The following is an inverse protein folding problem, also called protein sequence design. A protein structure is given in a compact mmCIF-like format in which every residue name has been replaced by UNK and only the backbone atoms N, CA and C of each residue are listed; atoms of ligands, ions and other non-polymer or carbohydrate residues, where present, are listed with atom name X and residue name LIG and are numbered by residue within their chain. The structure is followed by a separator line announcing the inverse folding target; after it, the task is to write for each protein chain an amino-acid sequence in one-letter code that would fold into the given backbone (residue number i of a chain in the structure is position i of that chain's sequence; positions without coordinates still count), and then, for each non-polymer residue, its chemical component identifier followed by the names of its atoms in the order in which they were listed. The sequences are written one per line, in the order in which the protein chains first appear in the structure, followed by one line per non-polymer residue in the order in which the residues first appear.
data_IF_273756646172
#
_entry.id   IF_273756646172
#
_cell.length_a   1.000
_cell.length_b   1.000
_cell.length_c   1.000
_cell.angle_alpha   90.00
_cell.angle_beta   90.00
_cell.angle_gamma   90.00
#
_symmetry.space_group_name_H-M   'P 1'
#
loop_
_entity.id
_entity.type
_entity.pdbx_description
1 polymer ?
#
# COMPACT_ATOMS: atom_id res chain seq x y z
N UNK A 1 11.30 8.38 -15.51
CA UNK A 1 10.30 7.25 -15.39
C UNK A 1 9.89 7.30 -14.05
N UNK A 2 8.71 6.67 -13.69
CA UNK A 2 8.38 6.87 -12.17
C UNK A 2 8.73 5.52 -11.81
N UNK A 3 9.23 5.52 -10.73
CA UNK A 3 9.01 4.03 -9.51
C UNK A 3 8.38 2.88 -9.92
N UNK A 4 7.36 3.05 -9.61
CA UNK A 4 6.36 2.28 -9.76
C UNK A 4 6.40 1.75 -11.43
N UNK A 5 6.21 2.82 -12.70
CA UNK A 5 6.82 1.85 -13.87
C UNK A 5 7.76 0.58 -14.16
N UNK A 6 8.95 1.50 -13.46
CA UNK A 6 10.39 0.34 -13.43
C UNK A 6 9.55 -1.06 -12.48
N UNK A 7 8.99 -0.94 -11.55
CA UNK A 7 8.70 -2.05 -11.00
C UNK A 7 7.55 -2.96 -11.77
N UNK A 8 6.45 -2.27 -12.57
CA UNK A 8 5.92 -2.97 -13.93
C UNK A 8 6.44 -3.69 -14.96
N UNK A 9 7.67 -2.78 -15.43
CA UNK A 9 8.14 -3.39 -16.51
C UNK A 9 9.28 -4.48 -15.90
N UNK A 10 10.24 -4.17 -15.12
CA UNK A 10 10.57 -5.21 -14.52
C UNK A 10 9.72 -6.66 -14.77
N UNK A 11 8.79 -6.82 -14.04
CA UNK A 11 7.53 -7.81 -14.11
C UNK A 11 7.53 -8.23 -15.35
N UNK A 12 6.92 -7.14 -16.22
CA UNK A 12 6.90 -7.66 -17.70
C UNK A 12 8.05 -7.94 -18.25
N UNK A 13 9.08 -7.57 -17.99
CA UNK A 13 10.70 -8.23 -18.59
C UNK A 13 10.56 -10.00 -17.85
N UNK A 14 9.87 -10.33 -17.20
CA UNK A 14 9.99 -11.80 -16.44
C UNK A 14 10.59 -11.63 -15.24
N UNK A 15 11.17 -10.32 -14.28
CA UNK A 15 12.38 -10.80 -13.49
C UNK A 15 11.26 -10.40 -12.24
N UNK A 16 11.64 -10.71 -10.89
CA UNK A 16 10.80 -10.81 -9.41
C UNK A 16 11.92 -9.91 -8.77
N UNK A 17 11.32 -9.02 -8.67
CA UNK A 17 11.65 -8.06 -7.71
C UNK A 17 11.50 -8.10 -5.74
N UNK A 18 12.01 -8.44 -5.13
CA UNK A 18 11.82 -8.94 -3.82
C UNK A 18 12.93 -7.86 -2.79
N UNK A 19 12.17 -6.97 -1.78
CA UNK A 19 13.25 -6.64 -0.53
C UNK A 19 13.22 -7.29 0.34
N UNK A 20 14.23 -7.32 0.80
CA UNK A 20 14.98 -8.47 2.09
C UNK A 20 14.39 -7.09 2.94
N UNK A 21 14.36 -7.77 3.95
CA UNK A 21 14.30 -7.17 5.79
C UNK A 21 15.23 -6.43 5.99
N UNK A 22 16.42 -6.59 5.62
CA UNK A 22 17.54 -5.52 6.02
C UNK A 22 17.89 -4.53 5.06
N UNK A 23 16.85 -4.05 4.37
CA UNK A 23 16.69 -2.89 3.45
C UNK A 23 17.41 -3.35 1.91
N UNK A 24 17.70 -4.74 1.70
CA UNK A 24 18.52 -5.15 0.40
C UNK A 24 17.51 -5.46 -1.13
N UNK A 25 17.41 -4.92 -2.37
CA UNK A 25 16.52 -5.36 -3.21
C UNK A 25 17.29 -6.48 -3.78
N UNK A 26 16.72 -7.83 -4.09
CA UNK A 26 16.90 -8.93 -4.95
C UNK A 26 15.97 -8.61 -6.12
N UNK A 27 17.10 -8.97 -7.38
CA UNK A 27 16.49 -9.08 -8.55
C UNK A 27 16.75 -10.62 -8.60
N UNK A 28 15.87 -11.24 -8.81
CA UNK A 28 15.70 -12.68 -9.67
C UNK A 28 15.22 -12.74 -11.25
N UNK A 29 16.13 -13.30 -12.18
CA UNK A 29 15.27 -13.50 -13.35
C UNK A 29 16.61 -13.45 -14.70
N UNK A 30 16.48 -13.45 -15.66
CA UNK A 30 17.35 -13.70 -16.73
C UNK A 30 18.29 -13.31 -16.70
N UNK A 31 19.83 -13.50 -16.63
CA UNK A 31 20.86 -13.12 -16.49
C UNK A 31 21.16 -11.35 -17.25
N UNK A 32 20.67 -11.49 -18.07
CA UNK A 32 21.26 -10.93 -19.17
C UNK A 32 20.21 -9.31 -19.20
N UNK A 33 18.80 -9.61 -18.33
CA UNK A 33 18.14 -8.64 -18.35
C UNK A 33 18.25 -8.01 -16.65
N UNK A 34 18.16 -8.75 -15.85
CA UNK A 34 19.45 -8.45 -14.17
C UNK A 34 20.57 -7.70 -14.94
N UNK A 35 21.27 -7.61 -15.92
CA UNK A 35 22.59 -6.64 -15.92
C UNK A 35 22.19 -5.47 -16.62
N UNK A 36 20.87 -5.41 -17.49
CA UNK A 36 20.93 -3.99 -18.15
C UNK A 36 19.84 -3.18 -16.84
N UNK A 37 18.52 -4.17 -15.87
CA UNK A 37 18.12 -3.70 -14.97
C UNK A 37 18.77 -2.81 -13.87
N UNK A 38 19.93 -3.98 -13.36
CA UNK A 38 20.30 -3.49 -12.40
C UNK A 38 21.45 -2.17 -12.19
N UNK A 39 21.80 -1.92 -13.67
CA UNK A 39 22.32 -0.33 -14.02
C UNK A 39 21.19 1.09 -13.46
N UNK A 40 20.06 0.49 -14.21
CA UNK A 40 18.26 1.31 -13.44
C UNK A 40 18.19 1.51 -12.20
N UNK A 41 18.05 0.20 -12.16
CA UNK A 41 17.57 0.34 -9.80
C UNK A 41 19.04 0.89 -9.44
N UNK A 42 19.93 0.36 -9.88
CA UNK A 42 21.13 1.79 -9.29
C UNK A 42 21.00 3.04 -8.86
N UNK A 43 20.48 3.65 -9.94
CA UNK A 43 20.35 5.25 -10.23
C UNK A 43 18.60 5.20 -9.47
N UNK A 44 17.90 4.56 -9.59
CA UNK A 44 16.38 4.96 -8.81
C UNK A 44 16.42 4.20 -7.52
N UNK A 45 17.04 3.51 -6.97
CA UNK A 45 17.41 2.65 -5.50
C UNK A 45 16.59 2.88 -4.55
N UNK A 46 16.54 3.93 -4.15
CA UNK A 46 15.44 4.74 -3.24
C UNK A 46 14.32 5.12 -3.14
N UNK A 47 14.25 5.45 -4.85
CA UNK A 47 12.61 5.33 -4.91
C UNK A 47 11.81 4.21 -4.88
N UNK A 48 12.92 3.27 -5.20
CA UNK A 48 12.13 2.12 -6.02
C UNK A 48 12.02 0.98 -4.00
N UNK A 49 13.12 1.53 -3.00
CA UNK A 49 12.54 0.94 -2.13
C UNK A 49 12.03 1.96 -1.40
N UNK A 50 11.65 3.32 -1.81
CA UNK A 50 10.49 3.85 -0.73
C UNK A 50 8.94 3.45 -1.38
N UNK A 51 8.79 3.03 -2.61
CA UNK A 51 8.21 1.99 -2.84
C UNK A 51 7.31 1.11 -2.97
N UNK A 52 8.17 0.58 -2.43
CA UNK A 52 8.20 -0.96 -2.51
C UNK A 52 7.86 -1.29 -0.59
N UNK A 53 8.78 -0.40 -0.10
CA UNK A 53 8.36 -0.25 1.66
C UNK A 53 7.78 0.87 2.16
N UNK A 54 6.68 1.02 0.73
CA UNK A 54 5.67 2.40 1.68
C UNK A 54 4.68 1.28 1.79
N UNK A 55 4.27 1.21 2.69
CA UNK A 55 3.13 0.69 3.63
C UNK A 55 2.10 1.82 2.90
N UNK A 56 1.35 1.14 1.97
CA UNK A 56 -0.08 2.06 1.58
C UNK A 56 -0.98 2.12 2.82
N UNK A 57 -0.70 1.75 4.20
CA UNK A 57 -1.66 1.93 5.01
C UNK A 57 -0.85 1.95 6.08
N UNK A 58 -1.23 2.48 7.22
CA UNK A 58 -0.27 2.77 8.29
C UNK A 58 -1.74 2.57 9.47
N UNK A 59 -1.74 1.56 10.02
CA UNK A 59 -2.93 2.01 11.36
C UNK A 59 -2.30 2.20 12.79
N UNK A 60 -2.29 3.08 13.58
CA UNK A 60 -1.78 3.38 14.69
C UNK A 60 -3.00 3.01 15.78
N UNK A 61 -2.81 2.66 17.04
CA UNK A 61 -3.71 2.32 18.25
C UNK A 61 -3.29 2.73 19.31
N UNK A 62 -3.44 4.29 19.40
CA UNK A 62 -3.18 4.92 20.62
C UNK A 62 -3.24 4.28 22.46
N UNK A 63 -4.20 3.59 22.43
CA UNK A 63 -4.51 2.86 23.88
C UNK A 63 -5.48 1.95 23.27
N UNK A 64 -5.19 0.47 23.39
CA UNK A 64 -6.15 -0.68 23.16
C UNK A 64 -6.70 -1.51 23.90
N UNK A 65 -6.87 -0.98 25.10
CA UNK A 65 -7.36 -1.21 26.50
C UNK A 65 -8.47 -0.29 26.82
N UNK A 66 -8.97 1.23 26.08
CA UNK A 66 -10.02 1.74 26.18
C UNK A 66 -11.08 1.35 25.59
N UNK A 67 -12.27 1.58 26.29
CA UNK A 67 -13.40 0.96 25.44
C UNK A 67 -14.21 2.24 25.52
N UNK A 68 -14.21 2.67 23.56
CA UNK A 68 -14.15 2.53 22.79
C UNK A 68 -12.11 2.84 22.06
N UNK A 69 -11.81 1.28 21.64
CA UNK A 69 -10.72 1.34 21.06
C UNK A 69 -10.33 2.48 19.94
N UNK A 70 -9.39 3.70 20.45
CA UNK A 70 -8.66 4.43 18.94
C UNK A 70 -8.70 4.05 17.93
N UNK A 71 -8.31 4.03 17.03
CA UNK A 71 -7.51 3.72 15.94
C UNK A 71 -7.33 4.81 14.66
N UNK A 72 -6.05 5.32 14.35
CA UNK A 72 -5.85 5.96 13.44
C UNK A 72 -5.63 5.17 12.46
N UNK A 73 -6.40 5.00 10.96
CA UNK A 73 -6.07 4.91 9.57
C UNK A 73 -5.82 6.10 9.00
N UNK A 74 -3.98 5.69 8.50
CA UNK A 74 -3.23 6.31 7.18
C UNK A 74 -2.93 6.28 6.15
N UNK A 75 -3.92 6.52 5.09
CA UNK A 75 -3.69 5.96 3.95
C UNK A 75 -2.74 6.78 2.99
N UNK A 76 -1.61 6.31 2.37
CA UNK A 76 -0.81 7.25 1.60
C UNK A 76 -1.64 7.56 0.25
N UNK A 77 -0.84 8.96 0.18
CA UNK A 77 -1.77 9.79 -1.20
C UNK A 77 -3.52 10.02 -0.82
N UNK A 78 -4.02 9.84 -0.09
CA UNK A 78 -5.54 10.07 -0.13
C UNK A 78 -5.76 10.38 1.13
N UNK A 79 -5.62 10.41 2.89
CA UNK A 79 -5.73 11.10 3.77
C UNK A 79 -5.57 10.31 5.25
N UNK A 80 -6.19 10.50 6.61
CA UNK A 80 -5.74 10.22 7.45
C UNK A 80 -7.44 10.18 8.10
N UNK A 81 -7.79 9.13 9.08
CA UNK A 81 -9.27 9.31 9.43
C UNK A 81 -9.20 8.62 10.92
N UNK A 82 -9.93 8.39 11.78
CA UNK A 82 -9.67 7.87 13.20
C UNK A 82 -11.13 7.66 12.92
N UNK A 83 -11.34 6.48 14.05
CA UNK A 83 -12.53 4.97 14.16
C UNK A 83 -12.37 4.84 15.57
N UNK A 84 -13.51 5.26 16.04
CA UNK A 84 -13.86 4.43 17.43
C UNK A 84 -14.21 2.94 17.00
N UNK A 85 -13.76 1.89 18.24
CA UNK A 85 -14.51 0.44 17.25
C UNK A 85 -14.66 0.10 19.22
N UNK A 86 -15.61 -0.38 19.48
CA UNK A 86 -15.96 -1.06 20.84
C UNK A 86 -14.49 -2.00 21.04
N UNK A 87 -14.46 -1.78 22.40
CA UNK A 87 -13.58 -3.31 22.75
C UNK A 87 -13.70 -4.62 22.09
N UNK A 88 -15.14 -5.09 22.39
CA UNK A 88 -15.80 -6.19 21.90
C UNK A 88 -15.51 -6.93 20.41
N UNK A 89 -15.22 -6.05 19.79
CA UNK A 89 -15.35 -5.98 18.25
C UNK A 89 -13.93 -5.60 17.37
N UNK A 90 -12.66 -4.99 18.59
CA UNK A 90 -12.00 -4.98 17.98
C UNK A 90 -11.19 -5.77 17.82
N UNK A 91 -10.00 -6.05 16.58
CA UNK A 91 -9.52 -7.05 15.97
C UNK A 91 -8.30 -6.27 15.17
N UNK A 92 -7.13 -6.18 15.67
CA UNK A 92 -6.45 -4.99 14.46
C UNK A 92 -5.33 -5.83 13.33
N UNK A 93 -5.63 -7.09 13.41
CA UNK A 93 -5.22 -8.07 12.36
C UNK A 93 -6.43 -8.30 11.31
N UNK A 94 -7.74 -8.50 11.60
CA UNK A 94 -9.09 -8.77 10.86
C UNK A 94 -8.71 -7.05 10.20
N UNK A 95 -8.84 -6.36 10.97
CA UNK A 95 -8.42 -5.02 10.28
C UNK A 95 -7.94 -4.75 8.68
N UNK A 96 -6.45 -5.42 9.65
CA UNK A 96 -5.53 -5.09 8.23
C UNK A 96 -6.02 -5.38 7.45
N UNK A 97 -6.76 -7.27 7.39
CA UNK A 97 -7.20 -8.12 6.77
C UNK A 97 -7.89 -7.14 5.85
N UNK A 98 -9.11 -6.58 6.38
CA UNK A 98 -10.49 -6.20 5.55
C UNK A 98 -9.69 -5.15 4.48
N UNK A 99 -8.98 -4.26 5.24
CA UNK A 99 -8.47 -2.97 4.59
C UNK A 99 -7.62 -3.47 3.46
N UNK A 100 -6.56 -4.48 3.31
CA UNK A 100 -5.98 -5.08 2.34
C UNK A 100 -7.15 -6.15 1.15
N UNK A 101 -8.01 -6.86 1.82
CA UNK A 101 -8.65 -7.14 0.52
C UNK A 101 -9.69 -6.39 -0.18
N UNK A 102 -10.31 -5.20 0.51
CA UNK A 102 -10.51 -3.71 -0.08
C UNK A 102 -9.90 -3.10 -1.23
N UNK A 103 -9.01 -3.17 -0.43
CA UNK A 103 -7.44 -2.18 -1.55
C UNK A 103 -7.65 -3.17 -2.93
N UNK A 104 -7.55 -4.26 -2.73
CA UNK A 104 -7.27 -5.18 -4.03
C UNK A 104 -8.70 -5.52 -4.97
N UNK A 105 -9.69 -5.53 -4.11
CA UNK A 105 -10.92 -5.68 -5.39
C UNK A 105 -10.86 -3.87 -6.03
N UNK A 106 -10.54 -3.09 -5.09
CA UNK A 106 -10.61 -1.45 -5.38
C UNK A 106 -10.21 -1.44 -6.81
N UNK A 107 -8.70 -2.23 -7.49
CA UNK A 107 -8.16 -2.06 -7.99
C UNK A 107 -8.06 -3.03 -9.62
N UNK A 108 -8.74 -3.99 -8.97
CA UNK A 108 -9.48 -4.63 -9.99
C UNK A 108 -10.83 -4.03 -10.39
N UNK A 109 -11.72 -3.23 -10.31
CA UNK A 109 -12.81 -2.66 -10.51
C UNK A 109 -12.20 -1.16 -10.90
N UNK A 110 -10.81 -0.83 -11.78
CA UNK A 110 -10.68 -0.01 -12.81
C UNK A 110 -11.13 0.29 -13.93
N UNK A 111 -12.44 -0.18 -14.15
CA UNK A 111 -13.44 0.36 -14.78
C UNK A 111 -14.71 0.76 -14.70
N UNK A 112 -15.21 0.87 -13.57
CA UNK A 112 -16.18 1.34 -13.14
C UNK A 112 -15.87 2.68 -11.59
N UNK A 113 -15.23 3.47 -11.38
CA UNK A 113 -15.42 3.79 -9.80
C UNK A 113 -16.05 5.66 -9.76
N UNK A 114 -17.47 5.50 -9.91
CA UNK A 114 -18.22 6.58 -9.21
C UNK A 114 -18.40 6.36 -7.56
N UNK A 115 -17.13 6.49 -6.74
CA UNK A 115 -17.71 6.77 -5.52
C UNK A 115 -18.46 8.16 -5.34
N UNK A 116 -19.91 7.82 -5.53
CA UNK A 116 -20.84 8.73 -4.94
C UNK A 116 -20.14 9.27 -3.18
N UNK A 117 -19.52 10.80 -3.10
CA UNK A 117 -19.10 11.43 -2.13
C UNK A 117 -20.75 11.50 -1.64
N UNK A 118 -21.26 11.37 -0.42
CA UNK A 118 -22.15 11.97 0.02
C UNK A 118 -22.04 13.57 -0.06
N UNK A 119 -23.13 13.74 -0.61
CA UNK A 119 -23.56 15.22 -1.23
C UNK A 119 -23.97 16.22 0.05
N UNK A 120 -23.08 17.04 -0.25
CA UNK A 120 -23.13 18.08 1.26
C UNK A 120 -24.35 18.78 0.58
N UNK A 121 -25.26 18.43 0.72
CA UNK A 121 -26.59 19.59 1.06
C UNK A 121 -27.92 18.56 0.59
N UNK A 122 -28.93 19.04 1.25
CA UNK A 122 -29.89 20.19 1.96
C UNK A 122 -30.37 20.30 3.20
N UNK A 123 -30.32 21.02 3.96
CA UNK A 123 -31.42 21.59 5.28
C UNK A 123 -31.90 22.09 4.02
N UNK A 124 -33.64 22.23 4.36
CA UNK A 124 -34.55 22.74 4.15
C UNK A 124 -35.52 22.70 5.13
#
# INVERSE_FOLDING_TARGET
MSPREIIEQIAADGLTLSVSEDGNLKIVGDESAVNIWLKVIRECKQEILSELQSKKYVIRVTDASTDPVIVNVSIKGIGAFDMAIPHAHYDGLALLEVIEQHSLEAERKTGSNVYPFPDKRSVA
#
